data_IF_717452044675
#
_entry.id   IF_717452044675
#
_cell.length_a   1.000
_cell.length_b   1.000
_cell.length_c   1.000
_cell.angle_alpha   90.00
_cell.angle_beta   90.00
_cell.angle_gamma   90.00
#
_symmetry.space_group_name_H-M   'P 1'
#
loop_
_entity.id
_entity.type
_entity.pdbx_description
1 polymer ?
#
# COMPACT_ATOMS: atom_id res chain seq x y z
N UNK A 1 -7.63 -18.12 -11.99
CA UNK A 1 -6.72 -17.07 -12.65
C UNK A 1 -7.89 -17.37 -13.90
N UNK A 2 -8.13 -18.82 -14.65
CA UNK A 2 -9.32 -19.22 -15.95
C UNK A 2 -10.45 -18.23 -15.38
N UNK A 3 -10.78 -18.15 -14.36
CA UNK A 3 -12.69 -17.77 -14.00
C UNK A 3 -12.60 -16.20 -14.23
N UNK A 4 -11.09 -15.16 -13.98
CA UNK A 4 -10.99 -13.96 -13.79
C UNK A 4 -11.02 -13.84 -15.57
N UNK A 5 -10.13 -14.37 -16.41
CA UNK A 5 -10.12 -14.31 -17.52
C UNK A 5 -11.35 -14.81 -18.82
N UNK A 6 -12.08 -15.45 -18.12
CA UNK A 6 -13.85 -15.68 -18.43
C UNK A 6 -14.37 -14.67 -18.20
N UNK A 7 -14.41 -13.66 -16.88
CA UNK A 7 -15.34 -12.64 -16.63
C UNK A 7 -14.75 -11.25 -17.13
N UNK A 8 -13.71 -11.56 -18.13
CA UNK A 8 -13.15 -10.78 -18.98
C UNK A 8 -14.41 -10.26 -20.22
N UNK A 9 -14.55 -11.46 -20.77
CA UNK A 9 -15.16 -11.31 -21.96
C UNK A 9 -16.40 -11.23 -22.19
N UNK A 10 -17.35 -11.96 -20.91
CA UNK A 10 -18.77 -12.14 -21.38
C UNK A 10 -19.59 -12.13 -19.68
N UNK A 11 -20.62 -11.83 -20.01
CA UNK A 11 -21.79 -11.84 -18.50
C UNK A 11 -21.13 -13.48 -18.30
N UNK A 12 -20.02 -13.53 -16.92
CA UNK A 12 -19.69 -15.01 -16.26
C UNK A 12 -21.33 -15.09 -14.88
N UNK A 13 -22.05 -16.01 -15.39
CA UNK A 13 -22.12 -16.74 -14.14
C UNK A 13 -21.63 -17.94 -13.74
N UNK A 14 -21.74 -18.23 -12.66
CA UNK A 14 -21.72 -19.37 -11.76
C UNK A 14 -21.52 -20.69 -12.88
N UNK A 15 -22.82 -21.10 -13.09
CA UNK A 15 -22.79 -22.56 -13.86
C UNK A 15 -22.47 -22.26 -15.22
N UNK A 16 -21.90 -20.74 -15.89
CA UNK A 16 -21.30 -20.49 -16.90
C UNK A 16 -19.75 -20.71 -16.94
N UNK A 17 -19.01 -20.16 -15.89
CA UNK A 17 -17.74 -20.97 -14.98
C UNK A 17 -17.26 -22.51 -15.19
N UNK A 18 -18.36 -23.03 -14.66
CA UNK A 18 -18.18 -24.31 -14.23
C UNK A 18 -18.44 -24.89 -15.74
N UNK A 19 -18.86 -24.60 -16.74
CA UNK A 19 -19.35 -25.21 -18.28
C UNK A 19 -17.90 -24.83 -18.78
N UNK A 20 -16.89 -23.79 -18.59
CA UNK A 20 -15.99 -23.29 -18.97
C UNK A 20 -14.74 -23.75 -18.48
N UNK A 21 -14.55 -24.07 -17.18
CA UNK A 21 -13.64 -24.68 -16.54
C UNK A 21 -13.78 -26.11 -16.32
N UNK A 22 -14.67 -26.99 -16.77
CA UNK A 22 -14.94 -28.29 -16.48
C UNK A 22 -15.08 -28.58 -14.89
N UNK A 23 -14.51 -27.83 -13.65
CA UNK A 23 -14.39 -28.11 -12.92
C UNK A 23 -15.96 -27.85 -12.08
N UNK A 24 -16.09 -28.80 -11.05
CA UNK A 24 -17.13 -28.74 -9.79
C UNK A 24 -17.83 -27.56 -9.60
N UNK A 25 -19.21 -27.42 -9.27
CA UNK A 25 -19.86 -25.85 -8.96
C UNK A 25 -18.81 -25.51 -7.30
N UNK A 26 -18.27 -26.42 -6.60
CA UNK A 26 -18.15 -25.97 -5.03
C UNK A 26 -16.47 -25.25 -5.64
N UNK A 27 -15.73 -25.80 -6.45
CA UNK A 27 -14.52 -25.22 -7.18
C UNK A 27 -14.46 -24.32 -7.21
N UNK A 28 -14.86 -23.79 -8.15
CA UNK A 28 -15.87 -22.54 -9.39
C UNK A 28 -16.23 -21.63 -7.92
N UNK A 29 -17.37 -22.08 -7.28
CA UNK A 29 -17.59 -20.89 -6.52
C UNK A 29 -16.37 -20.44 -5.09
N UNK A 30 -15.71 -20.97 -5.03
CA UNK A 30 -14.52 -21.22 -3.99
C UNK A 30 -13.27 -20.19 -4.95
N UNK A 31 -13.52 -20.35 -5.68
CA UNK A 31 -12.39 -19.88 -6.69
C UNK A 31 -12.66 -18.29 -7.05
N UNK A 32 -14.19 -18.29 -7.24
CA UNK A 32 -14.67 -16.87 -7.27
C UNK A 32 -14.54 -15.92 -6.12
N UNK A 33 -15.01 -16.70 -4.93
CA UNK A 33 -14.78 -16.15 -3.83
C UNK A 33 -13.49 -15.48 -3.24
N UNK A 34 -12.18 -16.59 -3.95
CA UNK A 34 -11.01 -15.25 -3.62
C UNK A 34 -10.49 -14.37 -4.62
N UNK A 35 -11.66 -15.05 -5.72
CA UNK A 35 -11.39 -13.19 -6.77
C UNK A 35 -12.17 -12.15 -6.27
N UNK A 36 -12.91 -12.28 -5.82
CA UNK A 36 -13.64 -11.68 -5.20
C UNK A 36 -13.15 -10.97 -4.16
N UNK A 37 -12.31 -11.50 -3.19
CA UNK A 37 -11.53 -11.21 -1.89
C UNK A 37 -10.22 -10.55 -2.64
N UNK A 38 -9.87 -10.74 -3.58
CA UNK A 38 -8.41 -10.12 -4.20
C UNK A 38 -8.60 -9.01 -5.01
N UNK A 39 -10.29 -8.41 -4.91
CA UNK A 39 -10.96 -7.60 -6.15
C UNK A 39 -10.50 -7.48 -7.01
N UNK A 40 -10.34 -8.77 -7.83
CA UNK A 40 -9.69 -8.95 -9.47
C UNK A 40 -10.83 -8.82 -9.86
N UNK A 41 -12.27 -9.54 -9.39
CA UNK A 41 -14.19 -9.70 -9.97
C UNK A 41 -14.89 -8.82 -8.94
N UNK A 42 -15.82 -8.05 -9.92
CA UNK A 42 -16.83 -7.49 -9.05
C UNK A 42 -18.21 -8.41 -9.22
N UNK A 43 -18.80 -8.47 -8.05
CA UNK A 43 -20.43 -9.51 -8.34
C UNK A 43 -21.33 -8.10 -8.76
N UNK A 44 -21.84 -8.56 -9.81
CA UNK A 44 -22.68 -7.48 -10.50
C UNK A 44 -24.34 -8.02 -10.17
N UNK A 45 -25.46 -6.93 -10.26
CA UNK A 45 -26.15 -7.20 -9.28
C UNK A 45 -27.21 -8.56 -9.76
N UNK A 46 -27.22 -8.65 -11.19
CA UNK A 46 -27.66 -9.75 -11.31
C UNK A 46 -26.98 -11.17 -11.93
N UNK A 47 -26.10 -11.38 -10.82
CA UNK A 47 -25.36 -12.84 -10.04
C UNK A 47 -24.72 -12.96 -11.56
N UNK A 48 -24.18 -12.15 -12.41
CA UNK A 48 -22.50 -11.88 -12.79
C UNK A 48 -21.53 -11.57 -13.04
N UNK A 49 -20.37 -12.34 -12.72
CA UNK A 49 -19.19 -11.84 -12.37
C UNK A 49 -18.85 -10.34 -13.59
N UNK A 50 -17.50 -9.72 -13.25
CA UNK A 50 -16.93 -8.57 -14.22
C UNK A 50 -15.83 -9.07 -13.42
N UNK A 51 -14.33 -8.52 -14.60
CA UNK A 51 -12.85 -8.50 -14.37
C UNK A 51 -13.00 -6.72 -14.01
N UNK A 52 -12.73 -6.90 -12.61
CA UNK A 52 -11.98 -4.88 -12.44
C UNK A 52 -11.16 -4.19 -13.91
N UNK A 53 -11.09 -3.34 -14.36
CA UNK A 53 -10.56 -2.44 -15.66
C UNK A 53 -9.31 -3.25 -15.43
N UNK A 54 -8.56 -2.56 -14.24
CA UNK A 54 -7.01 -2.78 -14.17
C UNK A 54 -6.77 -4.27 -13.86
N UNK A 55 -7.53 -4.98 -13.81
CA UNK A 55 -7.16 -6.43 -13.85
C UNK A 55 -7.29 -6.89 -15.60
N UNK A 56 -8.28 -6.36 -15.72
CA UNK A 56 -8.69 -7.19 -17.46
C UNK A 56 -7.37 -6.56 -18.37
N UNK A 57 -6.79 -4.83 -18.26
CA UNK A 57 -5.89 -4.20 -19.08
C UNK A 57 -4.82 -5.11 -19.14
N UNK A 58 -4.13 -6.17 -17.95
CA UNK A 58 -3.39 -6.81 -17.89
C UNK A 58 -2.99 -8.21 -18.45
N UNK A 59 -4.42 -8.87 -18.67
CA UNK A 59 -4.61 -10.11 -19.37
C UNK A 59 -4.86 -9.92 -20.62
N UNK A 60 -4.07 -10.76 -21.42
CA UNK A 60 -4.58 -10.54 -22.90
C UNK A 60 -5.77 -12.00 -23.04
N UNK A 61 -6.20 -12.20 -24.48
CA UNK A 61 -7.29 -13.04 -24.95
C UNK A 61 -6.56 -14.50 -24.48
N UNK A 62 -5.42 -14.91 -24.54
CA UNK A 62 -4.79 -16.06 -23.79
C UNK A 62 -3.96 -15.71 -23.65
N UNK A 63 -3.79 -15.63 -22.06
CA UNK A 63 -2.43 -15.40 -21.35
C UNK A 63 -1.57 -16.81 -21.24
N UNK A 64 -0.53 -16.21 -20.78
CA UNK A 64 0.77 -17.44 -20.42
C UNK A 64 0.56 -17.76 -18.91
N UNK A 65 0.57 -19.10 -18.86
CA UNK A 65 0.62 -19.19 -17.46
C UNK A 65 1.51 -18.57 -16.48
N UNK A 66 2.49 -17.95 -16.81
CA UNK A 66 3.89 -16.95 -16.08
C UNK A 66 3.17 -15.73 -16.02
N UNK A 67 2.35 -15.68 -17.02
CA UNK A 67 1.21 -14.47 -17.03
C UNK A 67 -0.06 -13.94 -16.08
N UNK A 68 -0.39 -15.31 -16.00
CA UNK A 68 -1.70 -15.25 -14.62
C UNK A 68 -1.18 -15.44 -13.66
N UNK A 69 0.17 -16.30 -13.32
CA UNK A 69 1.14 -15.79 -11.90
C UNK A 69 1.38 -14.87 -11.31
N UNK A 70 1.95 -13.71 -12.73
CA UNK A 70 2.49 -12.68 -12.26
C UNK A 70 1.48 -11.85 -11.93
N UNK A 71 0.28 -12.15 -12.71
CA UNK A 71 -1.19 -10.63 -12.30
C UNK A 71 -1.40 -11.56 -10.86
N UNK A 72 -2.03 -12.57 -10.58
CA UNK A 72 -2.17 -13.33 -9.53
C UNK A 72 -1.12 -12.32 -8.48
N UNK A 73 -0.18 -12.70 -8.36
CA UNK A 73 1.12 -12.40 -7.37
C UNK A 73 0.63 -10.50 -7.32
N UNK A 74 0.36 -9.77 -8.32
CA UNK A 74 0.17 -8.76 -7.58
C UNK A 74 -0.97 -8.35 -7.15
N UNK A 75 -2.10 -8.65 -7.45
CA UNK A 75 -3.39 -8.50 -6.79
C UNK A 75 -3.51 -9.35 -5.37
N UNK A 76 -2.52 -10.84 -5.28
CA UNK A 76 -2.26 -11.05 -3.57
C UNK A 76 -1.18 -10.16 -2.54
N UNK A 77 -0.57 -9.89 -3.71
CA UNK A 77 0.66 -8.93 -2.65
C UNK A 77 0.12 -7.36 -1.92
N UNK A 78 -0.96 -6.74 -3.53
CA UNK A 78 -1.65 -5.78 -2.32
C UNK A 78 -2.53 -5.80 -1.40
N UNK A 79 -3.16 -7.41 -1.09
CA UNK A 79 -3.96 -7.83 0.23
C UNK A 79 -3.29 -7.47 1.28
N UNK A 80 -3.14 -6.57 1.84
CA UNK A 80 -2.77 -6.65 3.38
C UNK A 80 -2.48 -7.90 4.22
N UNK A 81 -3.39 -8.46 4.61
CA UNK A 81 -3.29 -9.82 5.19
C UNK A 81 -1.83 -11.01 4.94
N UNK A 82 -2.10 -11.05 3.42
CA UNK A 82 -1.20 -11.71 2.86
C UNK A 82 0.55 -11.09 3.00
N UNK A 83 0.58 -9.88 3.16
CA UNK A 83 1.77 -9.75 3.83
C UNK A 83 2.29 -9.13 5.00
N UNK A 84 1.35 -9.58 6.20
CA UNK A 84 1.33 -9.48 7.16
C UNK A 84 1.44 -11.21 7.30
N UNK A 85 1.02 -12.21 7.01
CA UNK A 85 1.27 -13.45 7.00
C UNK A 85 2.68 -13.57 6.62
N UNK A 86 3.30 -13.41 5.25
CA UNK A 86 4.52 -13.25 4.78
C UNK A 86 5.56 -12.73 5.77
N UNK A 87 5.39 -11.73 6.53
CA UNK A 87 6.09 -10.61 7.82
C UNK A 87 6.42 -11.48 8.31
N UNK A 88 5.09 -12.16 8.95
CA UNK A 88 5.38 -13.46 10.73
C UNK A 88 6.44 -14.81 10.10
N UNK A 89 6.62 -14.90 8.62
CA UNK A 89 7.57 -16.15 8.23
C UNK A 89 8.63 -15.18 8.17
N UNK A 90 9.08 -13.87 7.37
CA UNK A 90 10.32 -13.15 7.56
C UNK A 90 10.76 -12.97 8.67
N UNK A 91 9.68 -13.36 10.22
CA UNK A 91 10.34 -12.91 11.70
C UNK A 91 10.95 -14.07 11.97
N UNK A 92 10.63 -15.37 11.71
CA UNK A 92 11.58 -16.91 11.87
C UNK A 92 9.83 -17.51 12.37
N UNK A 93 8.79 -17.10 12.28
CA UNK A 93 7.39 -17.53 12.34
C UNK A 93 7.13 -19.03 12.08
N UNK A 94 6.60 -20.33 11.90
CA UNK A 94 6.12 -21.09 11.09
C UNK A 94 5.17 -20.61 10.36
N UNK A 95 4.64 -21.36 9.14
CA UNK A 95 3.46 -21.16 7.89
C UNK A 95 2.35 -21.10 8.82
N UNK A 96 1.67 -21.97 10.05
CA UNK A 96 0.83 -22.15 10.73
C UNK A 96 0.70 -21.25 11.74
N UNK A 97 2.12 -20.60 12.27
CA UNK A 97 2.06 -19.79 13.28
C UNK A 97 1.81 -18.26 12.44
N UNK A 98 2.42 -18.18 11.78
CA UNK A 98 2.34 -16.86 10.69
C UNK A 98 0.56 -16.44 10.90
N UNK A 99 -0.50 -17.89 10.00
CA UNK A 99 -1.47 -17.96 9.84
C UNK A 99 -2.51 -17.69 10.77
N UNK A 100 -2.15 -18.01 11.89
CA UNK A 100 -2.80 -17.98 13.27
C UNK A 100 -2.38 -16.81 14.32
N UNK A 101 -1.31 -15.67 13.57
CA UNK A 101 -1.39 -13.95 13.78
C UNK A 101 -2.42 -13.92 13.10
N UNK A 102 -2.16 -14.09 11.94
CA UNK A 102 -3.19 -13.33 10.94
C UNK A 102 -4.66 -13.46 11.49
N UNK A 103 -5.23 -14.62 11.38
CA UNK A 103 -6.67 -14.77 12.05
C UNK A 103 -7.01 -14.18 13.82
N UNK A 104 -5.86 -13.46 14.32
CA UNK A 104 -6.34 -12.76 15.71
C UNK A 104 -6.31 -11.35 15.14
N UNK A 105 -5.99 -11.07 13.96
CA UNK A 105 -6.34 -9.72 13.20
C UNK A 105 -7.37 -9.61 12.30
N UNK A 106 -7.57 -10.60 11.62
CA UNK A 106 -8.58 -10.78 11.01
C UNK A 106 -10.05 -11.49 11.26
N UNK A 107 -11.07 -11.53 10.77
CA UNK A 107 -12.06 -11.71 11.14
C UNK A 107 -12.49 -13.12 10.13
N UNK A 108 -11.06 -14.22 9.67
CA UNK A 108 -11.55 -15.63 8.80
C UNK A 108 -12.86 -16.18 9.11
N UNK A 109 -13.83 -16.10 8.35
CA UNK A 109 -15.24 -17.73 8.34
C UNK A 109 -14.81 -18.53 8.08
N UNK A 110 -13.48 -19.23 8.48
CA UNK A 110 -12.73 -20.35 7.95
C UNK A 110 -11.99 -20.64 9.17
N UNK A 111 -11.67 -22.31 9.07
CA UNK A 111 -11.33 -22.75 10.35
C UNK A 111 -9.46 -22.15 9.73
N UNK A 112 -8.91 -22.50 10.86
CA UNK A 112 -7.12 -21.59 10.86
C UNK A 112 -6.32 -22.56 9.50
N UNK A 113 -6.50 -24.00 9.70
CA UNK A 113 -5.94 -24.84 9.11
C UNK A 113 -6.30 -24.57 7.34
N UNK A 114 -7.67 -23.74 7.04
CA UNK A 114 -8.25 -24.09 5.89
C UNK A 114 -7.67 -22.71 5.49
N UNK A 115 -7.40 -21.27 6.52
CA UNK A 115 -6.49 -20.24 5.84
C UNK A 115 -4.99 -20.60 5.92
N UNK A 116 -3.99 -21.56 6.60
CA UNK A 116 -2.59 -21.96 6.42
C UNK A 116 -2.92 -22.64 5.25
N UNK A 117 -3.85 -23.34 4.89
CA UNK A 117 -3.23 -24.15 3.38
C UNK A 117 -3.69 -23.28 2.22
N UNK A 118 -4.54 -22.41 2.10
CA UNK A 118 -4.55 -21.39 1.41
C UNK A 118 -3.44 -20.70 0.90
N UNK A 119 -3.25 -19.97 1.91
CA UNK A 119 -1.61 -18.76 2.12
C UNK A 119 -0.71 -19.81 1.61
N UNK A 120 -0.19 -20.74 2.02
CA UNK A 120 0.99 -21.25 1.71
C UNK A 120 0.57 -21.90 0.54
N UNK A 121 -0.56 -22.12 -0.25
CA UNK A 121 -0.64 -22.86 -1.70
C UNK A 121 -0.35 -21.44 -2.57
N UNK A 122 -1.02 -20.59 -2.03
CA UNK A 122 -0.60 -19.21 -2.68
C UNK A 122 0.71 -18.21 -2.87
N UNK A 123 1.30 -18.51 -1.62
CA UNK A 123 2.62 -18.37 -1.51
C UNK A 123 4.12 -19.19 -2.03
N UNK A 124 3.61 -20.55 -2.14
CA UNK A 124 4.00 -21.36 -3.06
C UNK A 124 3.72 -20.97 -4.64
N UNK A 125 2.61 -21.06 -4.87
CA UNK A 125 2.14 -20.51 -6.70
C UNK A 125 3.07 -18.98 -6.84
N UNK A 126 2.89 -18.16 -6.61
CA UNK A 126 3.37 -16.99 -6.63
C UNK A 126 4.87 -17.18 -6.34
N UNK A 127 5.98 -18.98 -6.27
CA UNK A 127 7.15 -18.42 -5.77
C UNK A 127 8.03 -17.48 -4.88
N UNK A 128 6.68 -17.17 -3.76
CA UNK A 128 7.07 -16.18 -2.74
C UNK A 128 7.98 -17.21 -1.58
N UNK A 129 7.70 -18.54 -1.27
CA UNK A 129 8.09 -19.43 -0.52
C UNK A 129 8.69 -20.76 -1.03
N UNK A 130 9.66 -21.22 -0.66
CA UNK A 130 10.12 -22.84 -1.28
C UNK A 130 9.43 -23.79 -0.46
N UNK A 131 9.34 -25.12 -1.01
CA UNK A 131 9.21 -26.23 -0.75
C UNK A 131 8.74 -26.51 0.89
N UNK A 132 9.81 -26.30 1.48
CA UNK A 132 10.01 -26.21 3.07
C UNK A 132 8.91 -25.32 3.85
N UNK A 133 8.51 -24.24 2.74
CA UNK A 133 7.49 -23.00 3.35
C UNK A 133 8.49 -21.90 3.96
N UNK A 134 9.89 -21.68 3.83
CA UNK A 134 10.32 -20.75 3.94
C UNK A 134 10.86 -19.32 2.68
N UNK A 135 10.96 -18.58 2.97
CA UNK A 135 10.32 -17.15 1.86
C UNK A 135 12.06 -17.60 0.73
N UNK A 136 11.72 -17.41 -0.02
CA UNK A 136 13.01 -16.99 -1.15
C UNK A 136 13.27 -15.74 -1.88
N UNK A 137 12.19 -14.82 -1.49
CA UNK A 137 12.27 -13.46 -1.10
C UNK A 137 14.44 -13.01 -0.62
N UNK A 138 15.07 -13.05 -1.20
CA UNK A 138 16.82 -12.78 -0.78
C UNK A 138 16.64 -11.55 -0.33
N UNK A 139 17.02 -11.47 0.95
CA UNK A 139 17.24 -10.09 1.67
C UNK A 139 16.03 -9.46 2.39
N UNK A 140 15.55 -10.50 3.97
CA UNK A 140 14.90 -9.96 4.52
C UNK A 140 16.23 -9.23 5.79
N UNK A 141 17.09 -8.87 5.76
CA UNK A 141 17.96 -7.87 6.47
C UNK A 141 18.29 -6.82 6.38
N UNK A 142 17.17 -5.91 6.03
CA UNK A 142 17.32 -4.72 5.71
C UNK A 142 18.59 -3.69 6.91
N UNK A 143 19.30 -3.89 7.63
CA UNK A 143 19.84 -3.47 8.22
C UNK A 143 20.03 -1.93 7.76
N UNK A 144 20.08 -1.35 8.87
CA UNK A 144 19.64 0.73 8.73
C UNK A 144 21.02 1.10 8.32
N UNK A 145 22.14 0.20 8.24
CA UNK A 145 23.41 0.27 7.68
C UNK A 145 23.39 0.64 5.83
N UNK A 146 22.42 0.09 5.55
CA UNK A 146 22.00 -0.18 3.84
C UNK A 146 21.72 0.29 3.41
N UNK A 147 20.73 1.18 4.28
CA UNK A 147 19.40 2.55 3.56
C UNK A 147 20.49 3.94 2.46
N UNK A 148 21.98 3.97 2.42
CA UNK A 148 22.70 4.65 2.10
C UNK A 148 23.33 4.46 0.80
N UNK A 149 23.86 2.94 1.08
CA UNK A 149 25.40 2.51 0.15
C UNK A 149 24.86 1.29 -0.92
N UNK A 150 23.80 0.87 -0.51
CA UNK A 150 23.42 -0.33 -1.12
C UNK A 150 21.51 -0.69 -0.97
N UNK A 151 20.90 0.15 -1.83
CA UNK A 151 19.77 -0.27 -2.49
C UNK A 151 19.98 -0.50 -3.48
N UNK A 152 20.52 -1.66 -3.74
CA UNK A 152 20.96 -2.67 -5.14
C UNK A 152 19.20 -2.42 -5.64
N UNK A 153 19.45 -2.37 -6.81
CA UNK A 153 18.47 -2.56 -7.74
C UNK A 153 17.53 -3.88 -8.30
N UNK A 154 18.08 -5.08 -7.47
CA UNK A 154 17.96 -6.18 -7.84
C UNK A 154 17.35 -6.93 -6.73
N UNK A 155 16.91 -6.26 -5.87
CA UNK A 155 16.23 -6.87 -4.14
C UNK A 155 14.71 -5.97 -4.02
N UNK A 156 13.78 -5.26 -4.70
CA UNK A 156 13.03 -4.75 -4.28
C UNK A 156 11.89 -5.13 -5.56
N UNK A 157 11.21 -6.54 -5.30
CA UNK A 157 9.64 -6.72 -5.79
C UNK A 157 8.70 -5.41 -5.02
N UNK A 158 7.99 -5.43 -5.53
CA UNK A 158 6.14 -4.93 -4.62
C UNK A 158 6.84 -5.74 -3.22
N UNK A 159 6.70 -6.60 -3.21
CA UNK A 159 6.42 -7.56 -1.55
C UNK A 159 8.00 -7.10 -0.80
N UNK A 160 9.18 -6.81 -1.01
CA UNK A 160 10.18 -6.20 -0.06
C UNK A 160 9.96 -4.85 0.14
N UNK A 161 9.31 -3.94 -0.65
CA UNK A 161 8.47 -2.70 -0.34
C UNK A 161 7.66 -2.62 0.44
N UNK A 162 6.37 -3.53 0.42
CA UNK A 162 5.43 -3.54 1.31
C UNK A 162 6.23 -4.40 2.58
N UNK A 163 7.36 -4.49 2.73
CA UNK A 163 7.10 -5.56 4.37
C UNK A 163 8.27 -4.37 4.63
N UNK A 164 8.76 -3.74 3.84
CA UNK A 164 9.64 -2.43 4.72
C UNK A 164 9.33 -1.39 5.53
N UNK A 165 7.48 -1.04 4.50
CA UNK A 165 6.62 0.06 4.40
C UNK A 165 6.38 -0.77 6.08
N UNK A 166 5.69 -1.70 5.98
CA UNK A 166 5.09 -2.32 7.36
C UNK A 166 6.26 -2.27 8.07
N UNK A 167 7.33 -3.03 8.36
CA UNK A 167 8.14 -3.06 9.46
C UNK A 167 8.45 -1.33 9.97
N UNK A 168 8.73 -0.58 8.75
CA UNK A 168 9.10 1.19 9.52
C UNK A 168 7.92 1.97 10.38
N UNK A 169 6.45 1.48 9.24
CA UNK A 169 5.38 2.43 9.89
C UNK A 169 5.10 1.58 10.88
N UNK A 170 4.91 0.22 11.51
CA UNK A 170 4.74 -0.81 12.56
C UNK A 170 2.99 -0.98 12.10
N UNK A 171 2.69 -2.13 12.55
CA UNK A 171 1.49 -2.92 11.78
C UNK A 171 0.10 -2.29 11.80
N UNK A 172 -0.04 -0.99 13.13
CA UNK A 172 -1.20 -0.54 13.17
C UNK A 172 -1.39 0.73 12.41
N UNK A 173 -0.21 1.32 12.02
CA UNK A 173 -0.31 2.72 11.09
C UNK A 173 -0.42 2.25 9.42
N UNK A 174 0.28 0.85 9.20
CA UNK A 174 0.15 -0.37 8.16
C UNK A 174 -1.16 -0.14 7.39
N UNK A 175 -1.85 -1.16 8.46
CA UNK A 175 -3.35 -1.54 8.85
C UNK A 175 -4.42 0.03 8.22
N UNK A 176 -4.13 1.15 8.79
CA UNK A 176 -4.56 2.31 9.10
C UNK A 176 -4.09 3.09 7.42
N UNK A 177 -3.78 2.87 6.64
CA UNK A 177 -3.23 3.43 5.66
C UNK A 177 -4.48 3.06 4.05
N UNK A 178 -5.18 4.13 3.53
CA UNK A 178 -5.71 3.06 2.51
C UNK A 178 -4.38 2.60 1.67
N UNK A 179 -5.57 1.75 0.32
CA UNK A 179 -4.93 0.73 -0.36
C UNK A 179 -4.19 2.10 -1.16
N UNK A 180 -4.67 3.52 -2.04
CA UNK A 180 -4.03 4.08 -2.56
C UNK A 180 -3.09 5.06 -1.73
N UNK A 181 -2.82 5.71 -0.89
CA UNK A 181 -2.03 6.05 0.33
C UNK A 181 -0.67 4.93 0.15
N UNK A 182 -0.84 3.72 0.33
CA UNK A 182 0.12 2.81 0.43
C UNK A 182 0.60 2.32 -0.76
N UNK A 183 0.11 2.38 -2.21
CA UNK A 183 -0.02 2.21 -3.54
C UNK A 183 1.64 3.40 -4.29
N UNK A 184 0.88 5.03 -3.25
CA UNK A 184 2.02 5.81 -3.76
C UNK A 184 3.28 5.98 -2.70
N UNK A 185 3.02 5.73 -1.41
CA UNK A 185 4.69 4.84 -1.40
C UNK A 185 5.56 4.02 -1.87
N UNK A 186 4.41 2.50 -2.45
CA UNK A 186 4.81 1.73 -2.78
C UNK A 186 5.85 2.25 -4.32
N UNK A 187 5.27 2.84 -5.02
CA UNK A 187 5.57 3.49 -6.14
C UNK A 187 6.91 4.30 -6.17
N UNK A 188 6.82 5.07 -5.11
CA UNK A 188 7.83 6.12 -4.82
C UNK A 188 9.14 5.19 -4.19
N UNK A 189 9.14 4.01 -3.42
CA UNK A 189 9.90 3.36 -2.93
C UNK A 189 10.56 2.33 -4.25
N UNK A 190 9.73 1.68 -5.33
CA UNK A 190 10.44 1.46 -6.64
C UNK A 190 10.53 2.34 -7.37
N UNK A 191 10.35 3.26 -7.78
CA UNK A 191 11.19 4.24 -8.63
C UNK A 191 12.02 5.55 -8.78
N UNK A 192 12.38 5.79 -7.16
CA UNK A 192 13.17 6.59 -6.52
C UNK A 192 14.83 7.16 -7.48
N UNK A 193 15.20 6.09 -7.80
CA UNK A 193 16.46 5.80 -8.91
C UNK A 193 16.24 6.28 -10.01
N UNK A 194 15.39 5.45 -11.00
CA UNK A 194 14.97 6.10 -12.06
C UNK A 194 14.41 7.32 -12.74
N UNK A 195 13.20 7.52 -11.96
CA UNK A 195 12.83 9.05 -11.81
C UNK A 195 12.80 9.43 -10.10
N UNK A 196 13.40 9.93 -10.45
CA UNK A 196 13.80 10.60 -8.92
C UNK A 196 12.27 11.71 -8.47
N UNK A 197 12.45 12.30 -9.19
CA UNK A 197 10.90 13.06 -9.53
C UNK A 197 9.32 12.87 -9.21
N UNK A 198 9.18 11.65 -9.89
CA UNK A 198 7.91 11.20 -9.67
C UNK A 198 7.59 10.53 -8.56
N UNK A 199 9.03 9.86 -8.18
CA UNK A 199 8.90 9.23 -6.89
C UNK A 199 8.66 10.12 -5.24
N UNK A 200 9.67 11.22 -5.69
CA UNK A 200 9.01 12.76 -4.67
C UNK A 200 7.42 12.93 -4.96
N UNK A 201 7.15 12.76 -5.84
CA UNK A 201 5.31 13.12 -6.18
C UNK A 201 4.40 12.15 -5.39
N UNK A 202 4.79 11.03 -5.88
CA UNK A 202 4.12 10.18 -5.29
C UNK A 202 4.28 9.68 -3.57
N UNK A 203 4.84 9.92 -3.19
CA UNK A 203 5.34 10.13 -1.45
C UNK A 203 4.78 11.23 -1.16
N UNK A 204 4.74 12.37 -2.04
CA UNK A 204 3.56 13.45 -1.58
C UNK A 204 2.55 13.32 -1.47
N UNK A 205 1.93 12.97 -2.33
CA UNK A 205 0.57 12.71 -2.80
C UNK A 205 0.00 11.99 -1.40
N UNK A 206 0.77 10.47 -1.28
CA UNK A 206 0.58 9.83 -0.04
C UNK A 206 0.56 10.79 0.85
N UNK A 207 1.54 11.40 1.70
CA UNK A 207 1.63 12.63 2.31
C UNK A 207 0.42 13.41 2.52
N UNK A 208 0.07 14.20 1.45
CA UNK A 208 -0.71 15.28 1.97
C UNK A 208 -2.44 14.60 1.80
N UNK A 209 -2.45 13.29 1.45
CA UNK A 209 -4.18 12.31 1.18
C UNK A 209 -3.76 12.39 2.96
N UNK A 210 -2.78 11.38 3.60
CA UNK A 210 -2.63 11.27 5.31
C UNK A 210 -3.32 12.41 5.90
N UNK A 211 -2.31 13.90 6.14
CA UNK A 211 -2.62 15.09 6.39
C UNK A 211 -4.23 15.34 6.59
N UNK A 212 -4.89 15.65 5.18
CA UNK A 212 -6.25 15.62 4.88
C UNK A 212 -7.11 14.69 6.03
N UNK A 213 -6.76 13.29 5.63
CA UNK A 213 -7.50 12.29 6.82
C UNK A 213 -7.19 12.46 8.02
N UNK A 214 -6.68 12.34 8.40
CA UNK A 214 -5.82 12.87 9.83
C UNK A 214 -6.62 14.20 10.24
N UNK A 215 -6.65 15.14 9.65
CA UNK A 215 -7.44 16.14 9.68
C UNK A 215 -9.10 16.51 9.98
N UNK A 216 -9.73 15.37 8.99
CA UNK A 216 -10.60 14.79 9.41
C UNK A 216 -11.15 14.29 10.62
N UNK A 217 -10.49 13.04 10.86
CA UNK A 217 -10.28 11.82 12.18
C UNK A 217 -10.44 12.54 13.47
N UNK A 218 -9.81 13.90 13.26
CA UNK A 218 -10.06 14.58 14.96
C UNK A 218 -11.15 15.30 15.08
N UNK A 219 -12.11 15.05 13.96
CA UNK A 219 -13.84 15.35 14.42
C UNK A 219 -14.16 17.04 14.31
N UNK A 220 -12.68 17.46 15.08
CA UNK A 220 -13.33 19.06 15.58
C UNK A 220 -13.31 20.12 14.38
N UNK A 221 -12.36 20.13 13.69
CA UNK A 221 -11.88 20.11 12.49
C UNK A 221 -13.25 20.43 11.28
N UNK A 222 -13.53 21.83 10.72
CA UNK A 222 -14.72 22.22 9.78
C UNK A 222 -14.04 21.89 8.18
N UNK A 223 -14.59 21.02 8.18
CA UNK A 223 -14.36 20.37 6.71
C UNK A 223 -14.04 21.28 5.00
N UNK A 224 -15.10 21.86 5.85
CA UNK A 224 -14.79 23.16 4.38
C UNK A 224 -13.17 24.00 4.52
N UNK A 225 -12.36 24.25 5.86
CA UNK A 225 -11.25 24.88 6.22
C UNK A 225 -10.47 23.58 5.77
N UNK A 226 -10.37 22.04 5.69
CA UNK A 226 -9.63 21.22 5.58
C UNK A 226 -10.08 20.99 3.55
N UNK A 227 -10.91 21.63 3.03
CA UNK A 227 -11.06 21.51 1.46
C UNK A 227 -10.20 22.93 0.98
N UNK A 228 -10.58 24.13 1.61
CA UNK A 228 -9.73 25.24 1.32
C UNK A 228 -8.37 25.16 1.36
N UNK A 229 -7.93 24.20 1.96
CA UNK A 229 -6.47 24.22 1.60
C UNK A 229 -5.79 23.15 0.62
N UNK A 230 -5.06 24.14 -0.14
CA UNK A 230 -3.87 23.28 -1.34
C UNK A 230 -2.90 23.24 -0.65
N UNK A 231 -2.49 21.47 -0.52
CA UNK A 231 -1.14 21.16 -0.69
C UNK A 231 -0.56 20.86 0.66
N UNK A 232 0.78 20.27 1.40
CA UNK A 232 0.92 19.72 2.45
C UNK A 232 1.01 20.74 3.76
N UNK A 233 1.92 21.96 3.08
CA UNK A 233 2.43 23.18 3.96
C UNK A 233 0.64 23.65 4.69
N UNK A 234 0.26 24.14 4.24
CA UNK A 234 -1.16 24.76 4.30
C UNK A 234 -1.93 23.78 5.75
N UNK A 235 -1.93 22.31 4.90
CA UNK A 235 -2.67 21.39 5.91
C UNK A 235 -1.80 21.28 7.47
N UNK A 236 -0.57 21.44 7.47
CA UNK A 236 0.38 21.08 8.26
C UNK A 236 0.28 22.52 9.47
N UNK A 237 0.11 23.58 8.87
CA UNK A 237 0.11 24.87 9.36
C UNK A 237 -1.02 25.25 9.81
N UNK A 238 -1.67 24.97 8.53
CA UNK A 238 -2.87 26.63 9.26
C UNK A 238 -4.56 25.11 9.61
N UNK A 239 -4.40 24.11 9.50
CA UNK A 239 -5.07 23.22 9.83
C UNK A 239 -4.82 22.41 10.77
N UNK A 240 -3.65 21.94 11.47
CA UNK A 240 -3.32 20.78 12.15
C UNK A 240 -2.21 21.63 13.20
N UNK A 241 -1.03 22.49 13.05
CA UNK A 241 -0.97 23.62 14.08
C UNK A 241 -1.07 24.82 14.77
N UNK A 242 -2.18 25.32 13.78
CA UNK A 242 -2.51 26.91 14.18
C UNK A 242 -3.70 26.65 13.80
N UNK A 243 -4.60 26.00 13.49
CA UNK A 243 -6.20 25.94 13.79
C UNK A 243 -6.87 27.01 14.71
N UNK A 244 -7.96 27.95 13.73
CA UNK A 244 -8.84 28.53 14.62
C UNK A 244 -9.97 27.95 14.11
N UNK A 245 -11.18 27.98 14.68
CA UNK A 245 -12.26 27.55 14.63
C UNK A 245 -13.27 28.77 14.72
N UNK A 246 -14.59 29.15 14.55
CA UNK A 246 -15.26 30.27 14.21
C UNK A 246 -15.31 31.06 15.50
N UNK A 247 -14.99 30.95 16.53
CA UNK A 247 -15.25 31.51 17.82
C UNK A 247 -13.72 32.19 17.89
N UNK A 248 -12.68 32.07 16.79
CA UNK A 248 -11.04 31.95 17.36
C UNK A 248 -10.43 31.47 17.78
N UNK A 249 -11.05 30.77 18.58
CA UNK A 249 -10.21 29.52 19.70
C UNK A 249 -9.05 29.17 19.13
N UNK A 250 -7.91 29.12 19.17
CA UNK A 250 -7.09 28.14 18.83
C UNK A 250 -6.51 27.16 19.00
N UNK A 251 -6.10 25.74 17.98
CA UNK A 251 -5.75 24.56 18.66
C UNK A 251 -4.58 24.10 17.79
N UNK A 252 -3.76 23.37 18.35
CA UNK A 252 -2.66 22.75 18.14
C UNK A 252 -2.73 21.00 18.13
N UNK A 253 -3.04 20.57 17.08
CA UNK A 253 -3.27 19.11 17.08
C UNK A 253 -1.78 18.03 16.98
N UNK A 254 -0.86 19.06 16.10
CA UNK A 254 0.50 18.41 15.99
C UNK A 254 1.56 19.42 16.75
N UNK A 255 2.63 19.00 16.93
CA UNK A 255 3.55 19.92 17.40
C UNK A 255 4.39 20.87 16.83
N UNK A 256 5.54 21.49 16.97
CA UNK A 256 6.15 22.58 16.15
C UNK A 256 6.86 22.01 15.53
N UNK A 257 7.55 20.64 15.85
CA UNK A 257 8.67 19.71 14.97
C UNK A 257 7.84 19.14 13.86
N UNK A 258 6.80 18.41 13.98
CA UNK A 258 5.78 17.61 13.25
C UNK A 258 5.47 18.96 11.99
N UNK A 259 5.16 19.70 12.82
CA UNK A 259 5.12 21.23 11.67
C UNK A 259 5.88 21.38 10.39
N UNK A 260 7.05 21.59 10.65
CA UNK A 260 8.51 21.71 10.68
C UNK A 260 8.76 21.03 9.54
N UNK A 261 8.91 19.95 10.07
CA UNK A 261 9.40 18.45 9.06
C UNK A 261 8.42 18.38 7.64
N UNK A 262 6.53 18.87 8.26
CA UNK A 262 5.95 18.36 7.11
C UNK A 262 6.30 20.11 5.86
N UNK A 263 6.57 20.94 6.58
CA UNK A 263 7.08 21.85 5.66
C UNK A 263 8.00 21.83 4.63
N UNK A 264 9.40 20.72 5.39
CA UNK A 264 10.34 20.27 4.87
C UNK A 264 9.89 19.32 3.58
N UNK A 265 9.08 18.98 3.98
CA UNK A 265 8.14 17.02 2.66
C UNK A 265 7.71 18.14 1.82
N UNK A 266 6.80 18.93 2.09
CA UNK A 266 5.86 20.03 1.57
C UNK A 266 6.92 20.82 0.61
N UNK A 267 7.92 21.37 1.06
CA UNK A 267 9.00 22.54 0.46
C UNK A 267 9.28 21.29 -1.21
N UNK A 268 9.91 19.93 -0.68
CA UNK A 268 10.85 19.35 -1.75
C UNK A 268 10.13 18.38 -2.53
N UNK A 269 8.39 18.64 -2.53
CA UNK A 269 7.65 18.00 -3.56
C UNK A 269 7.26 19.24 -4.00
N UNK A 270 7.40 19.87 -4.00
CA UNK A 270 7.19 21.50 -4.42
C UNK A 270 8.26 22.04 -5.60
N UNK A 271 9.35 20.96 -5.20
CA UNK A 271 10.48 21.19 -6.25
C UNK A 271 10.53 20.31 -7.50
N UNK A 272 9.21 18.94 -7.39
CA UNK A 272 9.04 18.23 -7.80
C UNK A 272 8.34 18.39 -8.53
N UNK A 273 6.94 18.79 -7.87
CA UNK A 273 5.69 19.12 -9.07
C UNK A 273 5.31 20.66 -9.42
N UNK A 274 5.88 21.36 -9.17
CA UNK A 274 6.02 22.87 -9.84
C UNK A 274 7.12 23.06 -10.84
N UNK A 275 6.85 24.48 -11.68
CA UNK A 275 7.29 24.68 -12.65
C UNK A 275 8.95 25.24 -12.13
N UNK A 276 9.28 25.89 -12.92
CA UNK A 276 10.72 26.68 -12.76
C UNK A 276 10.46 27.61 -11.26
N UNK A 277 11.70 27.06 -10.96
CA UNK A 277 12.10 27.87 -9.86
C UNK A 277 12.08 29.60 -10.26
N UNK A 278 11.52 30.39 -9.63
CA UNK A 278 10.85 31.71 -9.74
C UNK A 278 12.38 33.05 -10.44
N UNK A 279 13.14 32.64 -9.57
CA UNK A 279 14.60 33.37 -9.30
C UNK A 279 15.34 32.88 -11.08
N UNK A 280 15.51 31.60 -11.10
CA UNK A 280 16.54 30.94 -11.97
C UNK A 280 16.03 30.77 -13.62
N UNK A 281 14.44 30.48 -13.20
CA UNK A 281 13.89 29.97 -14.83
C UNK A 281 14.08 28.43 -14.77
N UNK A 282 14.59 28.07 -13.60
CA UNK A 282 15.37 26.34 -14.06
C UNK A 282 14.59 25.52 -13.62
N UNK A 283 14.41 24.21 -13.54
CA UNK A 283 14.16 23.29 -12.49
C UNK A 283 15.04 22.82 -11.96
N UNK A 284 14.52 22.06 -10.77
CA UNK A 284 15.39 21.80 -10.09
C UNK A 284 15.60 19.88 -10.74
N UNK A 285 17.34 19.78 -10.43
CA UNK A 285 17.56 18.51 -10.58
C UNK A 285 17.85 17.98 -9.46
N UNK A 286 17.08 16.42 -9.32
CA UNK A 286 16.62 15.64 -8.39
C UNK A 286 17.05 14.37 -8.33
N UNK A 287 18.49 14.45 -7.33
CA UNK A 287 19.05 13.01 -7.50
C UNK A 287 17.85 11.88 -6.19
N UNK A 288 18.40 10.36 -6.95
CA UNK A 288 17.80 9.70 -6.31
C UNK A 288 18.56 9.87 -4.99
N UNK A 289 19.60 10.13 -4.08
CA UNK A 289 19.72 10.58 -3.32
C UNK A 289 18.89 11.23 -2.02
N UNK A 290 18.13 12.17 -2.88
CA UNK A 290 17.28 13.47 -2.37
C UNK A 290 15.92 12.95 -2.03
N UNK A 291 15.68 11.81 -2.82
CA UNK A 291 14.48 11.20 -3.36
C UNK A 291 14.33 10.29 -2.29
N UNK A 292 15.18 9.20 -2.48
CA UNK A 292 15.03 8.28 -0.29
C UNK A 292 15.28 8.98 0.23
N UNK A 293 15.65 10.05 0.63
CA UNK A 293 15.78 10.96 2.03
C UNK A 293 14.55 11.17 2.22
N UNK A 294 13.76 12.13 0.69
CA UNK A 294 12.60 12.69 1.13
C UNK A 294 11.67 11.72 1.62
N UNK A 295 11.47 9.95 0.91
CA UNK A 295 9.93 9.26 0.98
C UNK A 295 10.56 8.51 2.03
N UNK A 296 12.07 8.59 3.11
CA UNK A 296 12.09 8.00 4.15
C UNK A 296 11.47 8.82 5.17
N UNK A 297 11.79 10.02 5.51
CA UNK A 297 11.68 11.17 6.25
C UNK A 297 9.78 11.23 5.69
N UNK A 298 8.99 10.77 4.76
CA UNK A 298 7.88 11.32 4.63
C UNK A 298 7.43 9.85 5.90
N UNK A 299 7.88 8.30 5.21
CA UNK A 299 7.20 7.26 6.04
C UNK A 299 7.19 7.70 7.38
N UNK A 300 8.38 7.85 7.80
CA UNK A 300 8.88 8.59 9.50
C UNK A 300 8.43 9.17 10.30
N UNK A 301 7.83 10.29 9.06
CA UNK A 301 6.82 11.43 9.74
C UNK A 301 5.29 11.06 9.39
N UNK A 302 5.03 9.91 8.49
CA UNK A 302 2.79 9.54 8.78
C UNK A 302 3.08 8.86 9.69
N UNK A 303 4.03 7.72 10.40
CA UNK A 303 4.09 6.84 11.81
C UNK A 303 3.94 8.42 13.12
N UNK A 304 4.94 9.25 12.96
CA UNK A 304 5.22 10.21 14.05
C UNK A 304 4.25 11.02 13.77
N UNK A 305 3.46 11.19 13.21
CA UNK A 305 2.03 11.78 13.24
C UNK A 305 0.62 11.14 13.60
N UNK A 306 0.48 10.03 13.20
CA UNK A 306 -0.34 9.14 13.49
C UNK A 306 -0.20 8.83 15.24
N UNK A 307 0.74 8.66 15.42
CA UNK A 307 0.97 8.11 16.96
C UNK A 307 1.06 9.55 17.86
N UNK A 308 1.31 10.67 17.24
CA UNK A 308 0.99 11.70 18.05
C UNK A 308 -0.38 12.42 17.78
N UNK A 309 -1.09 12.51 17.02
CA UNK A 309 -2.75 12.66 17.31
C UNK A 309 -3.30 11.58 18.00
N UNK A 310 -3.20 10.41 17.83
CA UNK A 310 -4.22 9.27 18.13
C UNK A 310 -4.06 9.01 19.76
N UNK A 311 -2.29 9.24 20.07
CA UNK A 311 -1.81 8.84 21.41
C UNK A 311 -1.36 9.74 22.17
N UNK A 312 -0.91 10.74 21.61
CA UNK A 312 0.21 11.76 22.19
C UNK A 312 1.47 10.94 22.73
N UNK A 313 1.95 10.17 21.77
CA UNK A 313 2.93 9.64 21.85
C UNK A 313 4.10 10.34 20.98
N UNK A 314 5.33 11.10 21.53
CA UNK A 314 6.49 11.19 20.64
C UNK A 314 7.45 10.41 19.89
N UNK A 315 6.76 10.25 18.63
CA UNK A 315 7.94 8.84 18.21
C UNK A 315 7.93 9.85 17.19
N UNK A 316 9.58 9.53 16.12
CA UNK A 316 10.06 9.95 14.82
C UNK A 316 11.07 8.51 14.84
#
# INVERSE_FOLDING_TARGET
>A
MDIVIRSSYSKASLDSLEKYTGKSKPYVKSAVDAACLLRMIDNQDNGYFATVKQCSELLTAKPSEELKIAVFRKWLQAWEPFILFLRHLAMGDSLEVSARRLSSFYSFNKDIKAIFELLSLWAKTCNLIDAKGSLIIKEYELEVKELTEDFSRDLLDDVGVRLYLNRVLGDEVFQWLTHSELEELVVSLLTYQDNPRSAIECSGRAYEDILRRLSVEIGTIDIKKIRAKSGISELANNVLYAYRDDSGTAYSFINTKQRDISQAIGSIRNMAGHSMEAKSMERWELSSTAAIGKILTTISSIRSLFHYIKYSKYLF
#
